data_IF_185049496893
#
_entry.id   IF_185049496893
#
_cell.length_a   1.000
_cell.length_b   1.000
_cell.length_c   1.000
_cell.angle_alpha   90.00
_cell.angle_beta   90.00
_cell.angle_gamma   90.00
#
_symmetry.space_group_name_H-M   'P 1'
#
loop_
_entity.id
_entity.type
_entity.pdbx_description
1 polymer ?
#
# COMPACT_ATOMS: atom_id res chain seq x y z
N UNK A 1 -6.85 18.40 10.76
CA UNK A 1 -6.12 17.26 10.28
C UNK A 1 -7.01 16.54 8.98
N UNK A 2 -7.14 16.53 8.08
CA UNK A 2 -8.12 15.95 7.37
C UNK A 2 -7.00 14.49 6.65
N UNK A 3 -7.04 13.75 7.40
CA UNK A 3 -6.49 12.30 7.58
C UNK A 3 -7.71 12.17 6.87
N UNK A 4 -7.65 11.68 4.94
CA UNK A 4 -8.09 11.82 3.78
C UNK A 4 -8.00 10.30 3.92
N UNK A 5 -8.92 9.53 4.60
CA UNK A 5 -9.92 8.11 4.48
C UNK A 5 -10.09 7.99 2.60
N UNK A 6 -8.67 8.00 1.86
CA UNK A 6 -9.26 7.11 0.69
C UNK A 6 -10.34 6.73 0.70
N UNK A 7 -11.31 6.50 1.05
CA UNK A 7 -12.56 5.94 0.47
C UNK A 7 -12.01 5.42 -0.78
N UNK A 8 -11.02 4.34 -1.10
CA UNK A 8 -11.34 3.87 -2.12
C UNK A 8 -12.87 4.14 -2.85
N UNK A 9 -13.06 4.69 -4.05
CA UNK A 9 -14.25 4.48 -4.65
C UNK A 9 -14.81 2.95 -4.98
N UNK A 10 -16.06 2.72 -4.16
CA UNK A 10 -16.72 1.88 -4.73
C UNK A 10 -16.61 0.59 -5.87
N UNK A 11 -15.65 0.68 -6.72
CA UNK A 11 -15.50 -0.15 -7.57
C UNK A 11 -13.47 -0.50 -7.77
N UNK A 12 -12.73 -0.07 -6.65
CA UNK A 12 -11.20 -0.82 -6.43
C UNK A 12 -11.34 -2.06 -5.50
N UNK A 13 -11.87 -2.94 -6.52
CA UNK A 13 -11.24 -4.66 -6.03
C UNK A 13 -9.89 -4.80 -5.35
N UNK A 14 -9.31 -5.44 -4.44
CA UNK A 14 -8.16 -5.81 -4.06
C UNK A 14 -7.28 -5.77 -5.03
N UNK A 15 -7.72 -6.70 -5.99
CA UNK A 15 -6.93 -7.12 -7.06
C UNK A 15 -6.36 -5.67 -8.44
N UNK A 16 -7.42 -4.92 -8.06
CA UNK A 16 -6.97 -3.80 -8.81
C UNK A 16 -5.97 -2.34 -8.40
N UNK A 17 -5.94 -2.73 -6.74
CA UNK A 17 -5.00 -1.75 -6.47
C UNK A 17 -3.38 -2.66 -6.05
N UNK A 18 -3.60 -3.95 -6.13
CA UNK A 18 -2.25 -5.22 -6.21
C UNK A 18 -1.89 -4.58 -8.42
N UNK A 19 -3.09 -4.65 -9.37
CA UNK A 19 -1.97 -4.39 -10.45
C UNK A 19 -1.28 -3.14 -10.88
N UNK A 20 -2.00 -2.30 -10.33
CA UNK A 20 -1.27 -0.82 -9.73
C UNK A 20 0.00 -0.49 -9.44
N UNK A 21 0.12 -1.28 -8.03
CA UNK A 21 1.46 -1.45 -7.13
C UNK A 21 2.68 -2.72 -7.67
N UNK A 22 1.83 -3.52 -8.76
CA UNK A 22 2.46 -4.24 -8.85
C UNK A 22 3.48 -3.57 -10.75
N UNK A 23 2.66 -2.97 -11.32
CA UNK A 23 3.05 -2.35 -12.46
C UNK A 23 4.01 -0.77 -11.88
N UNK A 24 3.77 -0.35 -10.82
CA UNK A 24 4.54 0.92 -10.57
C UNK A 24 5.93 0.06 -9.56
N UNK A 25 5.97 -0.72 -9.14
CA UNK A 25 6.72 -1.23 -8.24
C UNK A 25 7.11 -2.60 -8.63
N UNK A 26 7.25 -3.52 -9.63
CA UNK A 26 7.45 -4.99 -10.04
C UNK A 26 7.91 -5.65 -9.23
N UNK A 27 9.34 -4.89 -8.48
CA UNK A 27 9.91 -5.78 -7.09
C UNK A 27 9.47 -5.98 -6.02
N UNK A 28 8.50 -5.31 -5.84
CA UNK A 28 7.84 -4.61 -4.62
C UNK A 28 7.70 -6.12 -3.33
N UNK A 29 8.74 -5.97 -2.38
CA UNK A 29 8.26 -6.93 -1.66
C UNK A 29 8.06 -6.49 -0.02
N UNK A 30 6.94 -7.46 0.57
CA UNK A 30 6.66 -7.06 2.04
C UNK A 30 6.89 -7.67 2.57
N UNK A 31 7.46 -6.87 3.90
CA UNK A 31 7.58 -8.04 5.36
C UNK A 31 6.41 -6.97 5.90
N UNK A 32 5.58 -8.16 6.96
CA UNK A 32 4.96 -8.01 8.27
C UNK A 32 5.43 -7.78 9.23
N UNK A 33 5.54 -6.76 9.47
CA UNK A 33 6.23 -5.86 11.14
C UNK A 33 5.16 -6.42 11.89
N UNK A 34 3.65 -6.15 11.84
CA UNK A 34 2.72 -6.67 12.77
C UNK A 34 1.72 -7.13 11.95
N UNK A 35 0.56 -7.91 12.58
CA UNK A 35 -0.87 -8.37 12.29
C UNK A 35 -1.51 -8.49 13.42
N UNK A 36 -3.21 -7.85 13.32
CA UNK A 36 -3.74 -7.95 14.53
C UNK A 36 -5.77 -8.18 13.64
N UNK A 37 -6.25 -9.57 14.20
CA UNK A 37 -7.56 -9.36 13.72
C UNK A 37 -8.83 -9.45 15.04
N UNK A 38 -9.68 -8.52 14.83
CA UNK A 38 -10.59 -8.29 15.66
C UNK A 38 -12.25 -8.87 14.68
N UNK A 39 -12.97 -9.41 14.78
CA UNK A 39 -14.52 -9.86 14.07
C UNK A 39 -13.70 -10.30 12.49
N UNK A 40 -14.03 -9.56 11.41
CA UNK A 40 -14.37 -9.72 10.04
C UNK A 40 -13.38 -8.47 9.79
N UNK A 41 -12.44 -7.58 10.38
CA UNK A 41 -11.52 -6.88 10.79
C UNK A 41 -10.00 -7.89 10.55
N UNK A 42 -8.85 -7.57 9.87
CA UNK A 42 -7.16 -7.85 9.57
C UNK A 42 -6.53 -6.19 9.27
N UNK A 43 -6.23 -6.01 10.41
CA UNK A 43 -5.14 -4.82 10.38
C UNK A 43 -3.83 -5.41 10.15
N UNK A 44 -2.86 -4.67 9.01
CA UNK A 44 -1.88 -5.07 8.89
C UNK A 44 -0.99 -3.97 9.22
N UNK A 45 0.32 -3.90 9.58
CA UNK A 45 1.51 -3.09 9.75
C UNK A 45 2.74 -3.89 8.81
N UNK A 46 3.22 -3.16 7.93
CA UNK A 46 4.13 -3.62 6.68
C UNK A 46 5.20 -2.66 6.11
N UNK A 47 6.11 -3.20 6.22
CA UNK A 47 7.72 -2.42 5.40
C UNK A 47 7.70 -3.18 4.15
N UNK A 48 7.27 -1.82 3.02
CA UNK A 48 7.61 -2.41 1.45
C UNK A 48 8.89 -1.95 1.05
N UNK A 49 9.30 -2.81 0.50
CA UNK A 49 10.58 -2.09 -0.23
C UNK A 49 10.89 -2.72 -1.95
N UNK A 50 11.39 -2.33 -2.94
CA UNK A 50 11.06 -2.17 -4.01
C UNK A 50 12.01 -1.39 -5.06
N UNK A 51 11.88 -0.91 -6.31
CA UNK A 51 12.07 0.00 -7.29
C UNK A 51 10.98 0.95 -8.05
N UNK A 52 11.08 2.21 -8.18
CA UNK A 52 9.10 2.30 -8.78
C UNK A 52 9.83 2.32 -10.05
N UNK A 53 8.94 1.80 -10.89
CA UNK A 53 9.71 1.74 -12.46
C UNK A 53 8.28 1.99 -13.36
N UNK A 54 7.18 3.11 -12.64
CA UNK A 54 6.64 3.71 -13.60
C UNK A 54 5.45 4.29 -12.34
N UNK A 55 5.05 5.40 -12.66
CA UNK A 55 4.29 6.44 -11.55
C UNK A 55 4.23 5.58 -10.49
N UNK A 56 3.80 6.60 -8.84
CA UNK A 56 3.41 5.56 -7.71
C UNK A 56 3.11 6.73 -7.24
N UNK A 57 1.66 6.61 -6.86
CA UNK A 57 1.25 8.08 -5.76
C UNK A 57 2.00 9.69 -5.93
N UNK A 58 1.98 9.90 -7.49
CA UNK A 58 2.39 11.41 -7.72
C UNK A 58 3.53 11.36 -7.59
N UNK A 59 4.80 9.83 -7.71
CA UNK A 59 5.87 9.99 -7.89
C UNK A 59 6.38 9.63 -9.08
N UNK A 60 7.53 10.33 -9.87
CA UNK A 60 7.54 9.71 -10.98
C UNK A 60 8.85 8.64 -10.91
N UNK A 61 8.96 7.77 -11.95
CA UNK A 61 9.84 6.48 -11.69
C UNK A 61 11.17 7.10 -11.24
N UNK A 62 12.08 6.25 -10.66
CA UNK A 62 13.49 6.44 -10.26
C UNK A 62 13.88 5.36 -10.23
N UNK A 63 15.54 5.13 -10.78
CA UNK A 63 16.50 4.13 -10.46
C UNK A 63 16.88 3.87 -8.79
N UNK A 64 15.86 4.51 -8.09
CA UNK A 64 16.74 4.13 -6.77
C UNK A 64 15.52 3.24 -6.04
N UNK A 65 16.25 2.33 -5.20
CA UNK A 65 15.01 1.34 -4.43
C UNK A 65 14.82 2.79 -2.75
N UNK A 66 13.62 2.16 -2.53
CA UNK A 66 13.01 2.39 -1.34
C UNK A 66 12.30 1.78 -0.59
N UNK A 67 12.24 2.27 0.55
CA UNK A 67 11.60 1.34 1.31
C UNK A 67 10.81 2.34 2.13
N UNK A 68 9.47 1.95 2.34
CA UNK A 68 8.07 2.59 3.21
C UNK A 68 7.53 1.78 4.05
N UNK A 69 6.68 2.51 4.95
CA UNK A 69 6.00 2.13 6.30
C UNK A 69 4.33 1.77 4.97
N UNK A 70 4.02 0.74 5.05
CA UNK A 70 2.59 0.14 4.35
C UNK A 70 1.49 -0.10 6.06
N UNK A 71 0.39 0.43 5.66
CA UNK A 71 -0.62 -0.03 6.62
C UNK A 71 -1.91 -0.53 6.04
N UNK A 72 -2.52 -1.51 6.49
CA UNK A 72 -4.16 -2.10 5.54
C UNK A 72 -4.68 -2.59 6.56
N UNK A 73 -6.23 -2.02 6.59
CA UNK A 73 -7.20 -2.62 7.31
C UNK A 73 -8.27 -3.45 6.00
N UNK A 74 -8.09 -4.78 6.27
CA UNK A 74 -8.88 -5.62 5.07
C UNK A 74 -10.06 -6.21 6.40
N UNK A 75 -11.17 -6.13 5.39
CA UNK A 75 -12.89 -6.47 6.09
C UNK A 75 -12.92 -7.53 5.00
N UNK A 76 -13.06 -9.03 5.75
CA UNK A 76 -13.45 -10.43 5.59
C UNK A 76 -14.65 -10.73 5.62
N UNK A 77 -15.27 -11.66 4.06
CA UNK A 77 -16.35 -12.02 4.50
C UNK A 77 -15.69 -13.52 3.57
N UNK A 78 -16.70 -14.42 3.90
CA UNK A 78 -16.50 -16.18 3.80
C UNK A 78 -14.63 -16.41 2.96
N UNK A 79 -13.91 -16.01 4.05
CA UNK A 79 -12.72 -16.29 3.64
C UNK A 79 -11.81 -15.67 2.48
N UNK A 80 -12.71 -14.30 1.97
CA UNK A 80 -12.58 -13.68 1.12
C UNK A 80 -12.28 -12.17 1.60
N UNK A 81 -11.24 -11.14 1.30
CA UNK A 81 -10.86 -9.86 1.28
C UNK A 81 -12.28 -8.72 0.25
N UNK A 82 -13.14 -8.44 0.99
CA UNK A 82 -14.33 -7.95 0.32
C UNK A 82 -14.15 -5.74 0.18
N UNK A 83 -13.22 -5.71 1.49
CA UNK A 83 -13.08 -4.68 1.12
C UNK A 83 -11.66 -4.35 1.82
N UNK A 84 -10.84 -2.88 1.43
CA UNK A 84 -9.51 -2.53 2.01
C UNK A 84 -9.37 -1.16 1.98
N UNK A 85 -8.59 -0.62 2.83
CA UNK A 85 -8.04 0.55 3.14
C UNK A 85 -6.77 0.65 3.36
N UNK A 86 -6.15 1.65 3.14
CA UNK A 86 -4.72 1.56 3.60
C UNK A 86 -4.51 3.52 3.50
N UNK A 87 -2.77 3.07 4.20
CA UNK A 87 -2.13 4.07 4.16
C UNK A 87 -0.74 4.28 3.58
N UNK A 88 -0.37 4.75 3.14
CA UNK A 88 1.27 4.07 2.28
C UNK A 88 1.99 5.95 3.11
N UNK A 89 3.32 5.57 3.73
CA UNK A 89 4.16 6.59 3.73
C UNK A 89 4.78 7.14 2.46
N UNK A 90 4.21 8.44 1.63
CA UNK A 90 4.63 8.87 0.34
C UNK A 90 5.59 9.52 0.71
N UNK A 91 5.58 10.48 1.81
CA UNK A 91 6.28 11.41 2.61
C UNK A 91 8.19 10.68 2.59
N UNK A 92 7.68 10.03 3.26
CA UNK A 92 9.00 8.85 3.58
C UNK A 92 10.02 8.47 2.21
N UNK A 93 8.90 7.81 1.43
CA UNK A 93 9.39 8.25 -0.16
C UNK A 93 10.50 9.57 -0.51
N UNK A 94 9.54 10.31 -0.57
CA UNK A 94 9.60 11.60 -1.50
C UNK A 94 11.24 11.76 -0.66
N UNK A 95 11.39 11.81 0.28
CA UNK A 95 12.50 12.33 1.28
C UNK A 95 13.67 11.01 1.43
N UNK A 96 13.50 10.27 0.57
CA UNK A 96 14.63 9.12 0.34
C UNK A 96 14.89 9.34 -0.74
N UNK A 97 14.66 9.94 -2.23
CA UNK A 97 14.62 9.86 -3.45
C UNK A 97 15.29 11.66 -3.66
N UNK A 98 14.97 12.67 -2.14
CA UNK A 98 15.52 14.08 -2.68
C UNK A 98 16.90 14.01 -2.33
N UNK A 99 17.31 12.60 -1.56
CA UNK A 99 19.07 12.48 -1.22
C UNK A 99 19.94 11.94 -2.14
#
# INVERSE_FOLDING_TARGET
>A
MDGKDTHSSQDSSHVASLKYILKAIPDIHYTIDKMVSEEDIVAVNSIATGIIKDGFMGIPASQKKVRFKQMFFFRLANNKIIEEWEVVDVAGIKDQLSK
#
